data_IF_452503788606
#
_entry.id   IF_452503788606
#
_cell.length_a   1.000
_cell.length_b   1.000
_cell.length_c   1.000
_cell.angle_alpha   90.00
_cell.angle_beta   90.00
_cell.angle_gamma   90.00
#
_symmetry.space_group_name_H-M   'P 1'
#
loop_
_entity.id
_entity.type
_entity.pdbx_description
1 polymer ?
#
# COMPACT_ATOMS: atom_id res chain seq x y z
N UNK A 1 12.62 -13.15 -14.47
CA UNK A 1 12.84 -13.84 -13.95
C UNK A 1 13.21 -15.83 -14.73
N UNK A 2 14.07 -16.08 -14.36
CA UNK A 2 14.33 -17.50 -15.07
C UNK A 2 13.90 -18.69 -14.24
N UNK A 3 12.76 -19.54 -14.48
CA UNK A 3 11.93 -20.41 -14.07
C UNK A 3 12.77 -21.43 -13.78
N UNK A 4 12.93 -22.17 -12.65
CA UNK A 4 13.03 -23.62 -12.36
C UNK A 4 13.43 -24.70 -13.49
N UNK A 5 11.74 -24.54 -14.17
CA UNK A 5 11.60 -25.17 -15.14
C UNK A 5 12.51 -25.02 -16.60
N UNK A 6 12.42 -24.03 -16.55
CA UNK A 6 13.35 -23.71 -18.01
C UNK A 6 15.35 -24.46 -17.61
N UNK A 7 15.81 -24.13 -16.51
CA UNK A 7 17.50 -24.21 -15.93
C UNK A 7 16.87 -26.20 -16.46
N UNK A 8 15.80 -26.70 -15.80
CA UNK A 8 16.26 -28.01 -16.38
C UNK A 8 15.52 -28.50 -17.47
N UNK A 9 15.32 -27.75 -18.45
CA UNK A 9 14.97 -27.46 -19.69
C UNK A 9 16.23 -27.63 -20.80
N UNK A 10 17.37 -26.50 -20.22
CA UNK A 10 18.54 -26.42 -20.68
C UNK A 10 19.58 -27.30 -19.68
N UNK A 11 19.19 -27.91 -19.12
CA UNK A 11 20.27 -29.39 -18.73
C UNK A 11 21.37 -28.69 -18.23
N UNK A 12 20.72 -27.50 -17.37
CA UNK A 12 21.87 -26.98 -15.98
C UNK A 12 21.25 -27.89 -15.19
N UNK A 13 20.19 -28.00 -14.57
CA UNK A 13 20.14 -29.13 -13.27
C UNK A 13 19.64 -30.50 -13.73
N UNK A 14 19.75 -31.56 -13.39
CA UNK A 14 19.33 -32.81 -13.53
C UNK A 14 17.97 -33.06 -12.80
N UNK A 15 17.52 -32.46 -11.61
CA UNK A 15 16.69 -32.50 -10.78
C UNK A 15 16.34 -31.49 -10.10
N UNK A 16 15.00 -31.18 -10.17
CA UNK A 16 14.75 -29.71 -9.23
C UNK A 16 14.33 -30.46 -7.56
N UNK A 17 15.37 -29.69 -6.64
CA UNK A 17 15.01 -30.11 -5.09
C UNK A 17 13.83 -29.90 -4.87
N UNK A 18 13.47 -30.55 -3.49
CA UNK A 18 12.29 -30.05 -3.29
C UNK A 18 12.16 -28.98 -2.29
N UNK A 19 13.50 -28.79 -1.98
CA UNK A 19 14.04 -27.70 -0.79
C UNK A 19 14.34 -26.41 -1.73
N UNK A 20 14.19 -26.25 -2.99
CA UNK A 20 14.39 -25.14 -3.95
C UNK A 20 13.19 -24.29 -4.62
N UNK A 21 11.69 -24.47 -4.13
CA UNK A 21 10.64 -23.80 -4.09
C UNK A 21 10.76 -23.47 -2.12
N UNK A 22 11.11 -24.12 -1.51
CA UNK A 22 11.08 -23.97 -0.06
C UNK A 22 12.13 -22.53 0.18
N UNK A 23 13.40 -22.63 -0.10
CA UNK A 23 14.82 -21.49 -0.26
C UNK A 23 13.89 -21.11 -1.05
N UNK A 24 13.21 -20.60 -2.39
CA UNK A 24 12.74 -19.38 -2.97
C UNK A 24 12.07 -18.55 -2.49
N UNK A 25 10.69 -19.34 -1.88
CA UNK A 25 9.83 -18.90 -0.47
C UNK A 25 10.55 -18.46 0.54
N UNK A 26 11.26 -18.71 1.45
CA UNK A 26 12.36 -18.11 2.44
C UNK A 26 12.41 -17.16 1.98
N UNK A 27 13.37 -17.12 1.06
CA UNK A 27 13.95 -15.70 0.75
C UNK A 27 13.08 -14.84 0.00
N UNK A 28 12.03 -14.49 -0.14
CA UNK A 28 11.01 -13.82 -0.73
C UNK A 28 10.14 -13.68 0.74
N UNK A 29 9.95 -14.16 2.07
CA UNK A 29 9.28 -14.27 3.03
C UNK A 29 10.39 -13.24 3.98
N UNK A 30 11.68 -12.73 3.90
CA UNK A 30 12.79 -12.81 4.79
C UNK A 30 12.95 -11.19 4.34
N UNK A 31 12.00 -10.66 3.46
CA UNK A 31 12.26 -9.25 3.25
C UNK A 31 11.17 -8.15 3.27
N UNK A 32 10.54 -8.74 4.42
CA UNK A 32 9.17 -7.68 4.85
C UNK A 32 9.41 -7.99 5.89
N UNK A 33 10.45 -7.84 6.82
CA UNK A 33 10.93 -6.77 7.97
C UNK A 33 11.34 -5.44 7.25
N UNK A 34 10.57 -4.70 6.77
CA UNK A 34 10.79 -3.28 6.49
C UNK A 34 10.38 -2.94 8.06
N UNK A 35 11.07 -2.31 8.84
CA UNK A 35 10.72 -1.00 9.70
C UNK A 35 9.21 -0.71 9.57
N UNK A 36 8.55 -1.24 10.38
CA UNK A 36 7.03 -0.85 10.69
C UNK A 36 7.78 0.36 11.37
N UNK A 37 7.63 1.16 10.88
CA UNK A 37 7.81 2.86 11.88
C UNK A 37 6.39 2.57 11.94
N UNK A 38 7.14 3.04 13.55
CA UNK A 38 5.64 2.83 14.55
C UNK A 38 5.17 3.95 13.92
N UNK A 39 4.13 4.49 13.31
CA UNK A 39 3.29 5.10 12.82
C UNK A 39 2.01 5.10 14.34
N UNK A 40 1.95 6.05 14.82
CA UNK A 40 1.18 6.52 16.03
C UNK A 40 -0.76 6.34 15.59
N UNK A 41 -0.90 5.63 14.95
CA UNK A 41 -2.26 4.74 14.43
C UNK A 41 -2.83 4.08 15.88
N UNK A 42 -2.46 4.01 16.90
CA UNK A 42 -3.28 3.35 18.09
C UNK A 42 -4.22 3.80 18.26
N UNK A 43 -5.01 2.85 18.08
CA UNK A 43 -6.91 3.09 18.21
C UNK A 43 -7.67 3.82 17.00
N UNK A 44 -6.97 3.61 15.49
CA UNK A 44 -7.48 3.74 14.12
C UNK A 44 -8.24 2.66 13.80
N UNK A 45 -9.72 2.88 13.07
CA UNK A 45 -10.08 1.67 12.78
C UNK A 45 -9.38 1.79 11.13
N UNK A 46 -9.76 0.18 10.55
CA UNK A 46 -9.07 0.00 9.26
C UNK A 46 -9.92 0.95 8.25
N UNK A 47 -8.99 1.35 6.86
CA UNK A 47 -9.27 1.94 5.89
C UNK A 47 -10.33 0.78 4.62
N UNK A 48 -11.25 1.22 4.78
CA UNK A 48 -12.32 1.10 3.90
C UNK A 48 -11.80 1.16 2.36
N UNK A 49 -11.07 0.11 2.04
CA UNK A 49 -11.09 0.01 0.42
C UNK A 49 -11.81 0.21 -0.81
N UNK A 50 -12.15 1.35 -1.33
CA UNK A 50 -13.07 1.03 -2.03
C UNK A 50 -13.44 0.68 -3.83
N UNK A 51 -11.61 0.89 -3.86
CA UNK A 51 -11.35 0.32 -5.27
C UNK A 51 -11.82 -1.26 -4.99
N UNK A 52 -12.18 -1.77 -4.20
CA UNK A 52 -12.69 -3.58 -4.53
C UNK A 52 -14.26 -3.48 -4.90
N UNK A 53 -14.97 -2.10 -4.98
CA UNK A 53 -16.50 -2.16 -4.94
C UNK A 53 -16.90 -1.19 -6.79
N UNK A 54 -16.60 -0.24 -5.93
CA UNK A 54 -17.10 0.49 -7.37
C UNK A 54 -15.63 1.65 -7.88
N UNK A 55 -14.86 1.67 -7.26
CA UNK A 55 -14.04 2.14 -7.70
C UNK A 55 -14.11 3.46 -8.20
N UNK A 56 -14.52 4.88 -7.16
CA UNK A 56 -14.96 5.97 -7.79
C UNK A 56 -13.85 6.90 -7.93
N UNK A 57 -13.53 7.58 -8.82
CA UNK A 57 -12.37 8.45 -9.18
C UNK A 57 -12.76 10.13 -8.41
N UNK A 58 -13.78 10.04 -7.66
CA UNK A 58 -14.14 11.38 -7.07
C UNK A 58 -14.93 10.59 -5.83
N UNK A 59 -14.70 10.65 -4.32
CA UNK A 59 -14.94 10.62 -3.50
C UNK A 59 -15.31 11.10 -1.78
N UNK A 60 -16.22 11.22 -1.65
CA UNK A 60 -15.81 12.04 0.08
C UNK A 60 -15.20 10.85 1.33
N UNK A 61 -14.35 11.40 1.97
CA UNK A 61 -13.74 10.37 3.01
C UNK A 61 -14.05 11.47 4.45
N UNK A 62 -13.92 10.39 5.34
CA UNK A 62 -13.97 11.83 6.75
C UNK A 62 -12.21 11.18 6.99
N UNK A 63 -11.49 11.97 7.49
CA UNK A 63 -10.44 12.26 8.00
C UNK A 63 -10.26 11.64 9.72
N UNK A 64 -9.92 10.53 9.57
CA UNK A 64 -9.44 9.72 10.73
C UNK A 64 -8.29 10.37 11.82
N UNK A 65 -7.59 10.34 11.09
CA UNK A 65 -6.32 11.42 11.69
C UNK A 65 -5.22 11.90 10.76
N UNK A 66 -4.33 12.58 11.22
CA UNK A 66 -3.42 13.38 10.46
C UNK A 66 -2.07 13.40 11.38
N UNK A 67 -0.92 13.38 10.79
CA UNK A 67 0.20 13.60 11.39
C UNK A 67 1.56 13.94 10.70
N UNK A 68 1.84 14.94 11.08
CA UNK A 68 2.80 15.37 9.81
C UNK A 68 2.32 15.68 8.09
N UNK A 69 2.72 15.38 7.35
CA UNK A 69 1.95 15.66 5.85
C UNK A 69 0.94 14.33 5.55
N UNK A 70 1.10 13.67 6.61
CA UNK A 70 0.08 12.38 6.47
C UNK A 70 -1.48 12.06 6.99
N UNK A 71 -1.76 11.56 5.78
CA UNK A 71 -3.89 11.80 6.35
C UNK A 71 -4.41 10.34 6.19
N UNK A 72 -5.03 9.63 7.20
CA UNK A 72 -5.54 8.68 7.60
C UNK A 72 -6.78 9.08 6.81
N UNK A 73 -7.77 8.36 6.10
CA UNK A 73 -9.25 8.15 5.49
C UNK A 73 -10.11 6.86 6.74
N UNK A 74 -11.23 7.07 6.38
CA UNK A 74 -12.34 5.86 6.91
C UNK A 74 -12.17 5.24 5.55
N UNK A 75 -11.90 5.94 4.53
CA UNK A 75 -12.37 4.92 3.15
C UNK A 75 -11.85 6.06 1.86
N UNK A 76 -10.81 5.02 0.88
CA UNK A 76 -9.87 5.61 0.03
C UNK A 76 -9.79 4.74 -1.14
N UNK A 77 -10.38 5.42 -2.48
CA UNK A 77 -10.06 4.96 -3.89
C UNK A 77 -8.65 4.90 -3.83
N UNK A 78 -7.56 5.46 -3.32
CA UNK A 78 -6.12 5.80 -3.61
C UNK A 78 -5.14 4.09 -3.52
N UNK A 79 -5.05 3.77 -4.62
CA UNK A 79 -3.90 2.63 -4.29
C UNK A 79 -2.59 2.96 -3.57
N UNK A 80 -2.71 2.59 -2.36
CA UNK A 80 -1.13 2.46 -1.41
C UNK A 80 0.04 1.48 -2.38
N UNK A 81 1.28 1.96 -2.44
CA UNK A 81 2.10 0.87 -2.74
C UNK A 81 2.60 -0.62 -1.99
N UNK A 82 2.58 -1.22 -3.11
CA UNK A 82 3.02 -2.62 -2.73
C UNK A 82 2.99 -3.79 -4.32
N UNK A 83 3.83 -4.42 -3.67
CA UNK A 83 4.13 -5.07 -5.11
C UNK A 83 5.03 -5.03 -6.20
N UNK A 84 5.56 -3.48 -6.05
CA UNK A 84 6.27 -3.11 -7.00
C UNK A 84 5.28 -1.76 -8.16
N UNK A 85 3.99 -1.83 -7.66
CA UNK A 85 3.21 -0.79 -8.11
C UNK A 85 3.70 0.31 -7.39
N UNK A 86 3.57 1.37 -8.25
CA UNK A 86 3.36 3.15 -7.66
C UNK A 86 2.52 3.44 -6.98
N UNK A 87 2.18 4.15 -6.04
CA UNK A 87 1.00 4.69 -5.81
C UNK A 87 0.20 5.32 -6.61
N UNK A 88 -1.01 5.60 -6.55
CA UNK A 88 -1.93 6.51 -6.94
C UNK A 88 -1.27 7.69 -7.06
N UNK A 89 -1.66 8.68 -7.24
CA UNK A 89 -1.60 9.95 -7.35
C UNK A 89 -2.45 10.69 -7.65
N UNK A 90 -3.03 11.60 -6.80
CA UNK A 90 -4.62 12.45 -7.14
C UNK A 90 -4.84 14.07 -6.01
N UNK A 91 -5.63 14.35 -5.66
CA UNK A 91 -5.79 15.57 -4.31
C UNK A 91 -6.58 14.94 -3.52
N UNK A 92 -6.90 15.31 -2.11
CA UNK A 92 -7.00 15.44 -1.11
C UNK A 92 -7.94 16.76 -0.50
N UNK A 93 -8.70 17.19 -0.24
CA UNK A 93 -8.95 18.36 0.39
C UNK A 93 -8.47 19.75 -1.29
N UNK A 94 -8.14 19.16 -1.99
CA UNK A 94 -7.56 20.31 -2.77
C UNK A 94 -5.34 20.12 -3.03
N UNK A 95 -5.16 19.20 -1.98
CA UNK A 95 -3.70 19.05 -1.69
C UNK A 95 -3.50 18.04 -2.61
N UNK A 96 -2.52 17.70 -2.99
CA UNK A 96 -1.60 16.82 -4.00
C UNK A 96 -1.40 15.78 -3.42
N UNK A 97 -1.72 14.54 -3.33
CA UNK A 97 -1.08 13.24 -3.02
C UNK A 97 -0.26 13.17 -3.37
N UNK A 98 1.32 13.03 -2.84
CA UNK A 98 2.38 12.77 -3.69
C UNK A 98 2.82 10.94 -3.33
N UNK A 99 2.27 10.74 -2.03
CA UNK A 99 2.93 8.91 -1.42
C UNK A 99 1.62 8.79 -0.96
N UNK A 100 1.45 7.27 -1.36
CA UNK A 100 0.33 6.66 -0.83
C UNK A 100 0.61 4.98 0.28
N UNK A 101 0.70 4.93 1.29
CA UNK A 101 1.52 3.60 1.90
C UNK A 101 0.34 2.75 2.51
N UNK A 102 0.42 1.82 2.64
CA UNK A 102 -0.44 0.98 3.85
C UNK A 102 0.45 0.02 4.89
N UNK A 103 -0.52 0.21 5.93
CA UNK A 103 0.33 0.35 7.12
C UNK A 103 -0.44 -0.77 8.06
N UNK A 104 -0.24 -1.94 8.07
CA UNK A 104 -1.60 -2.91 8.34
C UNK A 104 -2.93 -2.75 7.40
N UNK A 105 -3.94 -2.48 8.41
CA UNK A 105 -4.86 -2.02 7.55
C UNK A 105 -5.26 -0.69 7.83
N UNK A 106 -4.85 -0.21 7.81
CA UNK A 106 -4.78 1.49 7.69
C UNK A 106 -4.00 2.21 6.10
N UNK A 107 -4.56 3.03 5.20
CA UNK A 107 -3.92 3.31 4.36
C UNK A 107 -3.60 4.83 5.04
N UNK A 108 -2.08 5.09 4.70
CA UNK A 108 -1.94 6.35 4.60
C UNK A 108 -1.28 7.48 4.16
N UNK A 109 -1.57 8.56 3.49
CA UNK A 109 -1.70 9.30 2.18
C UNK A 109 -0.88 10.34 2.27
N UNK A 110 0.58 10.50 2.28
CA UNK A 110 0.96 11.84 1.93
C UNK A 110 0.83 13.08 1.16
N UNK A 111 0.47 14.02 1.53
CA UNK A 111 -0.04 15.09 1.03
C UNK A 111 1.29 16.31 0.75
N UNK A 112 1.11 16.78 -0.54
CA UNK A 112 1.82 18.33 -0.25
C UNK A 112 0.51 18.97 -0.62
N UNK A 113 0.94 20.64 0.75
CA UNK A 113 -0.21 21.38 0.66
C UNK A 113 -0.94 21.61 1.52
N UNK A 114 -2.04 22.07 1.96
CA UNK A 114 -2.98 22.12 2.87
C UNK A 114 -3.35 21.13 3.83
N UNK A 115 -3.21 20.89 4.55
CA UNK A 115 -3.31 19.31 5.57
C UNK A 115 -4.68 19.95 5.99
N UNK A 116 -5.68 18.85 5.76
CA UNK A 116 -7.11 18.94 6.48
C UNK A 116 -7.03 18.57 8.03
N UNK A 117 -7.98 19.29 8.97
CA UNK A 117 -8.13 18.71 10.20
C UNK A 117 -8.76 17.30 10.85
N UNK A 118 -7.75 16.53 11.31
CA UNK A 118 -8.68 15.57 12.09
C UNK A 118 -10.18 15.37 12.57
N UNK A 119 -11.19 14.73 11.89
CA UNK A 119 -12.88 15.02 11.99
C UNK A 119 -13.40 15.31 10.76
N UNK A 120 -12.74 16.11 9.70
CA UNK A 120 -13.68 16.96 8.83
C UNK A 120 -13.80 15.75 7.29
N UNK A 121 -14.74 15.81 6.69
CA UNK A 121 -15.12 15.35 5.69
C UNK A 121 -14.01 15.94 4.50
N UNK A 122 -13.36 15.32 3.57
CA UNK A 122 -13.30 16.17 2.44
C UNK A 122 -13.19 15.35 1.47
N UNK A 123 -13.08 16.01 -0.11
CA UNK A 123 -13.37 15.43 -1.03
C UNK A 123 -12.04 15.27 -1.49
N UNK A 124 -11.85 13.85 -1.66
CA UNK A 124 -10.70 13.00 -2.55
C UNK A 124 -10.82 12.85 -4.13
N UNK A 125 -9.68 12.52 -4.99
CA UNK A 125 -10.00 12.72 -6.23
C UNK A 125 -8.53 11.36 -6.53
N UNK A 126 -8.62 10.77 -7.06
CA UNK A 126 -7.62 9.81 -7.64
C UNK A 126 -7.58 10.47 -9.23
#
# INVERSE_FOLDING_TARGET
GITPEYLKEINVISDIPSSFYAKLSDLHQSDKKKDTEQLPLENISETEMLFYKDDPMEFDAKVLKVFDKSVVLDRTSFYARGGGQEPDHGTIAGSQVVDVNKHGGVIVHVIDGAIPKQGDTVKCKV
#
